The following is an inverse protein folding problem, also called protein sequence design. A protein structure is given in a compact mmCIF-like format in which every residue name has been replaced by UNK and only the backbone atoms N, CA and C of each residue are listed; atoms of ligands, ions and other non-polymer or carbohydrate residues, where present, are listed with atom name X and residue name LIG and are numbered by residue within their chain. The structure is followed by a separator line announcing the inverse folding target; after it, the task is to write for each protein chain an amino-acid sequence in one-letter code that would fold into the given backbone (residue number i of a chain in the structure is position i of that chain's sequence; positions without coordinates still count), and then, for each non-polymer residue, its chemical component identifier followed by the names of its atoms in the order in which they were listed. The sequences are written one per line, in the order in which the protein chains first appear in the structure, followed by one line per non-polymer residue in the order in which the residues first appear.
data_IF_226236995035
#
_entry.id   IF_226236995035
#
_cell.length_a   1.000
_cell.length_b   1.000
_cell.length_c   1.000
_cell.angle_alpha   90.00
_cell.angle_beta   90.00
_cell.angle_gamma   90.00
#
_symmetry.space_group_name_H-M   'P 1'
#
loop_
_entity.id
_entity.type
_entity.pdbx_description
1 polymer ?
#
# COMPACT_ATOMS: atom_id res chain seq x y z
N UNK A 1 -13.53 -7.53 3.17
CA UNK A 1 -14.16 -6.50 4.27
C UNK A 1 -13.23 -5.69 5.76
N UNK A 2 -12.09 -5.29 5.28
CA UNK A 2 -10.95 -5.32 6.12
C UNK A 2 -10.18 -3.70 5.70
N UNK A 3 -10.64 -3.00 4.58
CA UNK A 3 -10.20 -1.52 5.00
C UNK A 3 -11.73 -0.49 5.23
N UNK A 4 -12.79 -1.27 4.67
CA UNK A 4 -13.61 -0.16 4.86
C UNK A 4 -13.99 0.26 6.97
N UNK A 5 -13.67 -0.73 7.55
CA UNK A 5 -13.62 -0.70 9.19
C UNK A 5 -12.26 -0.04 9.37
N UNK A 6 -11.52 0.19 8.71
CA UNK A 6 -9.96 0.96 9.02
C UNK A 6 -9.99 2.60 8.52
N UNK A 7 -10.94 2.80 7.83
CA UNK A 7 -11.25 4.33 6.99
C UNK A 7 -11.52 5.23 8.03
N UNK A 8 -12.22 5.40 9.19
CA UNK A 8 -12.00 6.52 10.09
C UNK A 8 -10.68 6.64 10.47
N UNK A 9 -10.28 5.74 10.81
CA UNK A 9 -8.76 5.45 11.45
C UNK A 9 -7.48 6.61 10.62
N UNK A 10 -7.52 6.12 9.01
CA UNK A 10 -6.82 6.63 8.37
C UNK A 10 -7.44 7.94 7.96
N UNK A 11 -8.35 8.25 7.79
CA UNK A 11 -8.44 9.44 7.65
C UNK A 11 -8.42 10.22 9.17
N UNK A 12 -8.02 10.09 9.98
CA UNK A 12 -7.28 10.67 11.25
C UNK A 12 -6.14 11.20 11.01
N UNK A 13 -5.18 9.62 10.78
CA UNK A 13 -4.26 9.66 10.92
C UNK A 13 -3.44 10.34 9.78
N UNK A 14 -4.47 10.73 8.22
CA UNK A 14 -4.29 11.88 7.57
C UNK A 14 -4.19 12.51 7.80
N UNK A 15 -5.28 13.42 8.60
CA UNK A 15 -5.64 15.07 9.01
C UNK A 15 -4.63 15.17 10.56
N UNK A 16 -4.19 14.52 10.98
CA UNK A 16 -2.91 14.49 12.43
C UNK A 16 -1.96 14.45 11.46
N UNK A 17 -1.61 14.28 10.09
CA UNK A 17 -0.08 14.04 9.23
C UNK A 17 0.38 13.28 10.08
N UNK A 18 0.21 11.90 10.25
CA UNK A 18 1.00 10.95 10.64
C UNK A 18 1.23 9.97 9.29
N UNK A 19 0.12 9.35 8.28
CA UNK A 19 -0.04 9.68 7.21
C UNK A 19 1.03 10.79 5.89
N UNK A 20 2.05 10.65 5.53
CA UNK A 20 1.85 11.43 4.50
C UNK A 20 1.61 11.89 2.98
N UNK A 21 1.64 10.43 2.48
CA UNK A 21 1.47 10.00 1.23
C UNK A 21 1.44 8.86 1.01
N UNK A 22 0.11 8.33 0.02
CA UNK A 22 -0.10 6.65 -0.46
C UNK A 22 0.73 6.39 -1.33
N UNK A 23 1.25 5.66 -1.52
CA UNK A 23 1.57 5.31 -3.00
C UNK A 23 0.84 4.03 -3.54
N UNK A 24 0.49 4.13 -4.72
CA UNK A 24 -0.48 2.61 -5.57
C UNK A 24 0.91 2.05 -6.22
N UNK A 25 1.09 0.80 -6.02
CA UNK A 25 2.46 0.13 -7.01
C UNK A 25 1.20 -1.23 -6.98
N UNK A 26 0.96 -1.46 -8.37
CA UNK A 26 -0.24 -1.88 -8.58
C UNK A 26 0.71 -1.99 -10.18
N UNK A 27 0.22 -3.31 -10.22
CA UNK A 27 0.68 -4.16 -12.30
C UNK A 27 0.60 -5.25 -12.10
N UNK A 28 0.81 -6.02 -13.80
CA UNK A 28 0.55 -7.51 -14.16
C UNK A 28 1.95 -7.53 -13.91
N UNK A 29 2.89 -8.77 -13.29
CA UNK A 29 3.98 -9.40 -12.91
C UNK A 29 5.16 -9.30 -14.42
N UNK A 30 5.86 -8.07 -14.79
CA UNK A 30 6.52 -8.31 -16.00
C UNK A 30 8.06 -9.10 -15.57
N UNK A 31 8.42 -9.98 -16.38
CA UNK A 31 9.94 -10.53 -16.23
C UNK A 31 10.47 -9.46 -16.91
N UNK A 32 11.62 -9.18 -15.89
CA UNK A 32 12.88 -8.35 -16.20
C UNK A 32 13.21 -7.49 -14.51
N UNK A 33 14.54 -6.36 -15.38
CA UNK A 33 14.86 -5.39 -14.27
C UNK A 33 13.26 -4.46 -13.54
N UNK A 34 12.53 -4.47 -14.25
CA UNK A 34 11.57 -3.74 -13.70
C UNK A 34 10.86 -3.99 -12.32
N UNK A 35 10.92 -5.67 -12.84
CA UNK A 35 10.39 -6.31 -11.17
C UNK A 35 11.31 -5.79 -9.90
N UNK A 36 12.62 -5.62 -9.74
CA UNK A 36 13.07 -4.67 -8.94
C UNK A 36 13.54 -3.59 -8.74
N UNK A 37 12.95 -2.52 -9.27
CA UNK A 37 12.35 -1.32 -9.54
C UNK A 37 11.44 -1.30 -8.45
N UNK A 38 10.32 -1.90 -8.39
CA UNK A 38 9.26 -1.69 -7.45
C UNK A 38 9.46 -2.68 -6.48
N UNK A 39 10.29 -3.22 -5.95
CA UNK A 39 10.84 -3.61 -4.54
C UNK A 39 11.34 -2.64 -4.03
N UNK A 40 12.71 -1.74 -4.85
CA UNK A 40 13.36 -0.68 -4.36
C UNK A 40 12.68 0.28 -4.01
N UNK A 41 11.30 0.59 -4.77
CA UNK A 41 10.58 1.77 -4.53
C UNK A 41 9.98 1.28 -3.53
N UNK A 42 8.95 0.43 -3.16
CA UNK A 42 8.90 0.11 -1.95
C UNK A 42 9.00 -0.34 -0.75
N UNK A 43 10.83 -0.28 -0.69
CA UNK A 43 11.68 -0.82 0.59
C UNK A 43 11.96 0.57 0.84
N UNK A 44 12.22 1.87 0.20
CA UNK A 44 12.78 2.94 -0.42
C UNK A 44 12.01 4.23 0.59
N UNK A 45 10.33 3.65 0.73
CA UNK A 45 9.37 4.59 1.16
C UNK A 45 9.76 4.55 2.51
N UNK A 46 9.73 6.49 2.99
CA UNK A 46 9.67 6.64 4.35
C UNK A 46 8.24 5.99 4.84
N UNK A 47 8.59 5.95 6.17
CA UNK A 47 8.06 4.95 7.20
C UNK A 47 6.57 5.99 7.47
N UNK A 48 6.50 7.00 7.13
CA UNK A 48 4.82 7.61 6.81
C UNK A 48 4.17 7.58 6.20
N UNK A 49 4.49 6.48 5.31
CA UNK A 49 3.80 6.71 3.92
C UNK A 49 3.29 4.99 4.34
N UNK A 50 2.14 5.59 3.45
CA UNK A 50 1.60 3.69 3.21
C UNK A 50 1.47 3.35 1.15
N UNK A 51 1.51 2.32 1.49
CA UNK A 51 1.83 1.23 -0.19
C UNK A 51 0.51 0.96 0.01
N UNK A 52 -0.73 1.05 -1.16
CA UNK A 52 -1.72 0.42 -1.61
C UNK A 52 -0.73 -0.69 -2.78
N UNK A 53 -1.30 -1.90 -2.69
CA UNK A 53 -1.64 -2.65 -4.08
C UNK A 53 -2.36 -3.26 -4.48
N UNK A 54 -2.25 -4.29 -5.56
CA UNK A 54 -3.12 -4.55 -5.63
C UNK A 54 -2.88 -6.04 -7.25
N UNK A 55 -3.44 -7.11 -7.48
CA UNK A 55 -2.81 -7.66 -8.51
C UNK A 55 -1.57 -8.95 -8.66
N UNK A 56 -1.30 -9.24 -9.43
CA UNK A 56 0.15 -10.61 -9.31
C UNK A 56 1.24 -9.59 -9.06
N UNK A 57 1.32 -8.25 -9.51
CA UNK A 57 2.94 -8.02 -9.52
C UNK A 57 3.47 -7.68 -7.98
N UNK A 58 2.20 -8.34 -6.87
CA UNK A 58 2.27 -7.52 -5.50
C UNK A 58 3.77 -8.75 -4.86
N UNK A 59 3.56 -10.02 -5.52
CA UNK A 59 4.17 -11.09 -5.37
C UNK A 59 6.13 -10.80 -5.01
N UNK A 60 6.31 -9.56 -5.58
CA UNK A 60 8.02 -9.07 -6.04
C UNK A 60 7.97 -8.39 -4.73
N UNK A 61 7.19 -7.76 -3.70
CA UNK A 61 7.64 -7.07 -2.82
C UNK A 61 6.52 -7.47 -1.51
N UNK A 62 5.24 -8.35 -1.76
CA UNK A 62 4.71 -8.40 -0.05
C UNK A 62 5.39 -9.43 0.63
N UNK A 63 6.85 -10.19 0.71
CA UNK A 63 7.40 -10.95 1.88
C UNK A 63 8.07 -9.89 2.62
N UNK A 64 8.15 -8.49 2.21
CA UNK A 64 8.72 -7.55 3.24
C UNK A 64 7.91 -7.30 4.36
N UNK A 65 8.26 -7.06 5.44
CA UNK A 65 7.34 -6.36 6.81
C UNK A 65 7.62 -4.98 6.43
N UNK A 66 6.55 -4.12 6.28
CA UNK A 66 6.67 -3.08 6.15
C UNK A 66 6.38 -2.25 7.44
N UNK A 67 5.85 -3.17 8.59
CA UNK A 67 5.48 -2.44 10.10
C UNK A 67 4.14 -1.57 9.85
N UNK A 68 3.85 -0.60 10.70
CA UNK A 68 2.94 -0.19 10.84
C UNK A 68 3.10 1.97 10.92
N UNK A 69 2.26 2.34 10.25
CA UNK A 69 2.36 3.90 10.01
C UNK A 69 2.71 4.61 11.80
N UNK A 70 3.91 4.86 12.02
CA UNK A 70 4.50 5.35 13.62
C UNK A 70 3.71 5.99 13.73
N UNK A 71 3.42 5.80 15.13
CA UNK A 71 1.93 6.41 16.17
C UNK A 71 0.59 5.95 15.77
N UNK A 72 0.59 4.62 15.28
CA UNK A 72 -0.75 4.44 14.75
C UNK A 72 -0.28 2.82 14.83
N UNK A 73 -1.92 2.27 14.35
CA UNK A 73 -1.96 0.56 14.42
C UNK A 73 -2.05 0.49 12.91
N UNK A 74 -1.86 1.49 11.72
CA UNK A 74 -2.54 1.81 10.65
C UNK A 74 -1.53 0.44 10.13
N UNK A 75 -1.28 -0.55 9.66
CA UNK A 75 -0.65 -1.07 8.34
C UNK A 75 0.55 -0.35 7.46
N UNK A 76 1.31 -0.24 7.12
CA UNK A 76 2.24 0.08 5.89
C UNK A 76 1.89 -0.31 4.62
N UNK A 77 1.43 -1.60 4.59
CA UNK A 77 1.13 -2.17 3.41
C UNK A 77 0.05 -2.64 3.34
N UNK A 78 -1.11 -2.15 2.61
CA UNK A 78 -2.45 -2.70 2.39
C UNK A 78 -2.57 -3.45 1.01
N UNK A 79 -3.16 -4.87 1.13
CA UNK A 79 -3.55 -5.26 -0.02
C UNK A 79 -4.87 -5.33 -0.88
N UNK A 80 -5.42 -4.50 -1.43
CA UNK A 80 -6.45 -4.43 -2.02
C UNK A 80 -7.27 -5.72 -2.43
N UNK A 81 -6.50 -6.51 -2.98
CA UNK A 81 -7.09 -7.76 -3.44
C UNK A 81 -7.21 -7.85 -5.28
N UNK A 82 -7.54 -8.89 -5.66
CA UNK A 82 -7.19 -9.04 -6.90
C UNK A 82 -8.00 -7.76 -7.78
N UNK A 83 -7.17 -7.92 -9.16
CA UNK A 83 -7.73 -6.41 -10.14
C UNK A 83 -8.98 -6.12 -10.19
N UNK A 84 -10.26 -7.11 -10.18
CA UNK A 84 -11.47 -7.40 -10.26
C UNK A 84 -12.12 -6.45 -8.85
N UNK A 85 -11.25 -6.16 -7.93
CA UNK A 85 -12.17 -6.07 -6.85
C UNK A 85 -11.67 -4.32 -6.21
N UNK A 86 -10.96 -3.63 -7.32
CA UNK A 86 -10.94 -2.33 -6.77
C UNK A 86 -12.49 -2.30 -7.64
N UNK A 87 -13.45 -1.95 -7.37
CA UNK A 87 -14.51 -0.88 -7.05
C UNK A 87 -14.14 0.40 -7.19
N UNK A 88 -13.47 1.29 -7.22
CA UNK A 88 -12.90 2.55 -7.71
C UNK A 88 -14.31 3.34 -7.43
N UNK A 89 -15.08 3.54 -6.73
CA UNK A 89 -15.88 5.18 -7.15
C UNK A 89 -15.19 6.13 -6.84
N UNK A 90 -14.73 6.76 -7.61
CA UNK A 90 -14.31 7.81 -8.01
C UNK A 90 -15.41 8.92 -7.59
N UNK A 91 -15.07 9.11 -6.32
CA UNK A 91 -15.54 10.69 -5.57
C UNK A 91 -14.42 11.75 -5.95
#
# INVERSE_FOLDING_TARGET
NTVLSLAPEIINAVKEGKIKRFFVIAGCDAPGKGGEYYRELATSLPPETVILTTSCGKFRFNDVDYGVVPGTEIPRYIDLGQYHQLHLYTF
#
